data_IF_797344937194
#
_entry.id   IF_797344937194
#
_cell.length_a   1.000
_cell.length_b   1.000
_cell.length_c   1.000
_cell.angle_alpha   90.00
_cell.angle_beta   90.00
_cell.angle_gamma   90.00
#
_symmetry.space_group_name_H-M   'P 1'
#
loop_
_entity.id
_entity.type
_entity.pdbx_description
1 polymer ?
#
# COMPACT_ATOMS: atom_id res chain seq x y z
N UNK A 1 6.16 -16.41 1.53
CA UNK A 1 6.92 -14.93 0.97
C UNK A 1 6.80 -13.78 1.53
N UNK A 2 7.70 -12.77 1.91
CA UNK A 2 7.03 -11.86 2.60
C UNK A 2 7.11 -10.32 1.80
N UNK A 3 6.24 -9.73 1.94
CA UNK A 3 5.82 -8.21 1.53
C UNK A 3 6.92 -7.58 1.43
N UNK A 4 7.34 -6.31 0.92
CA UNK A 4 8.37 -5.75 0.62
C UNK A 4 7.93 -4.20 0.37
N UNK A 5 8.59 -3.46 1.46
CA UNK A 5 8.21 -1.65 1.32
C UNK A 5 8.76 -1.81 -0.19
N UNK A 6 7.66 -1.03 -0.64
CA UNK A 6 7.89 -0.31 -2.04
C UNK A 6 7.65 1.20 -1.75
N UNK A 7 8.05 2.31 -0.95
CA UNK A 7 7.60 3.66 -1.02
C UNK A 7 6.81 3.85 -0.11
N UNK A 8 6.25 5.04 0.06
CA UNK A 8 5.29 5.78 0.74
C UNK A 8 4.27 6.68 0.10
N UNK A 9 3.21 6.65 0.79
CA UNK A 9 1.81 7.52 0.00
C UNK A 9 1.72 8.54 1.26
N UNK A 10 0.74 9.47 0.51
CA UNK A 10 0.24 10.28 1.49
C UNK A 10 -1.30 10.34 1.43
N UNK A 11 -2.22 10.03 2.79
CA UNK A 11 -3.56 9.98 2.51
C UNK A 11 -4.30 10.83 2.26
N UNK A 12 -5.45 11.28 2.54
CA UNK A 12 -5.86 12.13 2.27
C UNK A 12 -5.89 13.46 3.53
N UNK A 13 -5.28 13.22 4.84
CA UNK A 13 -4.73 13.73 6.13
C UNK A 13 -3.47 14.14 5.62
N UNK A 14 -3.13 14.04 4.49
CA UNK A 14 -1.41 14.59 4.48
C UNK A 14 -0.48 14.15 5.61
N UNK A 15 -0.93 12.51 5.95
CA UNK A 15 0.20 11.82 6.67
C UNK A 15 0.79 10.92 5.91
N UNK A 16 1.68 10.49 5.97
CA UNK A 16 2.45 9.27 4.87
C UNK A 16 2.69 8.37 5.35
N UNK A 17 2.37 7.19 4.78
CA UNK A 17 2.11 5.73 5.08
C UNK A 17 2.86 4.85 4.36
N UNK A 18 3.74 3.85 4.82
CA UNK A 18 4.73 2.73 4.08
C UNK A 18 3.28 2.17 3.19
N UNK A 19 4.27 1.70 2.07
CA UNK A 19 2.85 0.48 1.25
C UNK A 19 4.37 -0.90 0.85
N UNK A 20 3.65 -1.55 0.92
CA UNK A 20 4.22 -3.30 0.96
C UNK A 20 3.62 -3.39 -0.15
N UNK A 21 4.10 -4.19 -0.85
CA UNK A 21 3.63 -5.11 -1.98
C UNK A 21 4.42 -6.38 -1.84
N UNK A 22 3.55 -7.63 -1.86
CA UNK A 22 4.20 -8.87 -2.49
C UNK A 22 4.00 -9.55 -3.88
N UNK A 23 5.19 -9.50 -4.30
CA UNK A 23 5.10 -10.01 -5.54
C UNK A 23 4.70 -11.44 -6.19
N UNK A 24 4.60 -12.12 -4.99
CA UNK A 24 4.28 -13.88 -5.08
C UNK A 24 2.72 -13.38 -4.87
N UNK A 25 1.99 -12.99 -3.71
CA UNK A 25 0.39 -13.12 -3.88
C UNK A 25 0.04 -11.38 -4.54
N UNK A 26 0.53 -10.97 -4.88
CA UNK A 26 -0.08 -9.84 -5.31
C UNK A 26 -0.45 -8.79 -4.84
N UNK A 27 -0.26 -9.08 -3.55
CA UNK A 27 -1.13 -8.74 -2.26
C UNK A 27 -0.32 -7.42 -1.45
N UNK A 28 -1.50 -5.90 -1.32
CA UNK A 28 -0.67 -4.65 -0.87
C UNK A 28 -0.99 -4.54 0.46
N UNK A 29 -0.50 -4.06 1.48
CA UNK A 29 -0.58 -3.81 2.54
C UNK A 29 -0.03 -1.96 2.68
N UNK A 30 -0.74 -1.17 3.47
CA UNK A 30 -0.75 0.01 3.89
C UNK A 30 0.02 0.13 5.59
N UNK A 31 1.01 1.05 6.28
CA UNK A 31 1.17 0.87 7.39
C UNK A 31 -0.10 1.81 7.90
N UNK A 32 -1.69 1.26 8.12
CA UNK A 32 -2.84 2.00 8.86
C UNK A 32 -2.81 1.18 9.72
N UNK A 33 -2.39 2.04 10.85
CA UNK A 33 -2.47 1.52 12.52
C UNK A 33 -2.33 0.02 12.41
N UNK A 34 -1.01 -0.46 11.91
CA UNK A 34 -0.24 -1.48 11.63
C UNK A 34 -0.35 -1.71 9.78
N UNK A 35 0.28 -3.16 9.49
CA UNK A 35 -0.01 -3.14 8.36
C UNK A 35 -1.86 -3.87 7.98
N UNK A 36 -2.17 -3.05 6.99
CA UNK A 36 -3.96 -3.60 6.50
C UNK A 36 -3.60 -3.64 5.09
N UNK A 37 -4.15 -4.80 4.84
CA UNK A 37 -4.50 -5.13 3.58
C UNK A 37 -5.31 -4.01 2.70
N UNK A 38 -4.74 -4.06 1.59
CA UNK A 38 -5.63 -2.92 0.77
C UNK A 38 -6.20 -3.62 -0.48
N UNK A 39 -5.86 -4.51 -1.20
CA UNK A 39 -6.16 -5.25 -1.94
C UNK A 39 -5.39 -6.11 -3.22
N UNK A 40 -5.34 -6.18 -4.01
CA UNK A 40 -4.31 -6.81 -4.84
C UNK A 40 -3.87 -5.98 -5.75
N UNK A 41 -2.30 -5.83 -6.37
CA UNK A 41 -1.85 -4.97 -7.42
C UNK A 41 -1.30 -6.13 -8.60
N UNK A 42 -1.03 -5.70 -9.87
CA UNK A 42 -0.16 -6.35 -10.49
C UNK A 42 1.14 -6.11 -10.76
N UNK A 43 1.14 -4.86 -10.32
CA UNK A 43 3.11 -4.11 -10.07
C UNK A 43 3.35 -3.40 -9.23
N UNK A 44 4.52 -3.01 -8.70
CA UNK A 44 4.37 -2.42 -7.69
C UNK A 44 3.99 -1.07 -8.06
N UNK A 45 4.33 -0.58 -9.16
CA UNK A 45 3.71 0.81 -9.53
C UNK A 45 1.61 1.43 -9.50
N UNK A 46 0.99 -0.15 -9.54
CA UNK A 46 -0.37 -0.47 -9.45
C UNK A 46 -0.61 -0.84 -8.00
N UNK A 47 0.45 -1.12 -7.22
CA UNK A 47 0.40 -1.18 -5.75
C UNK A 47 0.09 0.18 -5.26
N UNK A 48 1.07 0.91 -5.64
CA UNK A 48 1.40 1.96 -4.84
C UNK A 48 0.08 3.30 -5.15
N UNK A 49 -0.29 3.11 -6.26
CA UNK A 49 -1.83 3.90 -7.10
C UNK A 49 -2.86 3.20 -5.96
N UNK A 50 -2.82 2.21 -5.55
CA UNK A 50 -4.03 1.02 -4.98
C UNK A 50 -4.06 1.75 -3.24
N UNK A 51 -2.89 1.94 -3.20
CA UNK A 51 -2.70 2.18 -1.38
C UNK A 51 -3.02 3.54 -1.71
N UNK A 52 -2.42 4.83 -2.51
CA UNK A 52 -2.71 6.03 -2.72
C UNK A 52 -4.52 6.10 -2.31
N UNK A 53 -5.24 5.66 -3.42
CA UNK A 53 -6.64 5.12 -3.28
C UNK A 53 -6.99 4.89 -2.34
N UNK A 54 -6.96 3.72 -1.91
CA UNK A 54 -7.33 3.16 -0.26
C UNK A 54 -7.17 4.63 0.58
N UNK A 55 -5.99 5.05 0.59
CA UNK A 55 -6.06 6.12 1.65
C UNK A 55 -6.57 7.60 1.42
N UNK A 56 -7.11 8.02 0.05
CA UNK A 56 -7.12 8.96 0.05
C UNK A 56 -8.56 9.92 0.58
N UNK A 57 -9.11 8.70 1.51
CA UNK A 57 -10.26 9.20 2.22
C UNK A 57 -10.37 8.99 3.55
N UNK A 58 -8.93 9.20 4.18
CA UNK A 58 -8.62 8.95 5.59
C UNK A 58 -8.09 9.85 6.20
#
# INVERSE_FOLDING_TARGET
MSATIIGKVKSGGRKDYDVKWDSSSKEVYVSWGGWTGVGKASSAADAMRRAEAWLYNK
#
